data_IF_523172139118
#
_entry.id   IF_523172139118
#
_cell.length_a   1.000
_cell.length_b   1.000
_cell.length_c   1.000
_cell.angle_alpha   90.00
_cell.angle_beta   90.00
_cell.angle_gamma   90.00
#
_symmetry.space_group_name_H-M   'P 1'
#
loop_
_entity.id
_entity.type
_entity.pdbx_description
1 polymer ?
#
# COMPACT_ATOMS: atom_id res chain seq x y z
N UNK A 1 6.88 8.32 13.02
CA UNK A 1 6.07 7.30 12.14
C UNK A 1 6.53 6.79 11.33
N UNK A 2 6.21 5.60 11.09
CA UNK A 2 6.34 3.87 10.36
C UNK A 2 5.05 4.22 9.22
N UNK A 3 5.47 4.89 7.88
CA UNK A 3 4.70 4.71 6.39
C UNK A 3 4.16 3.10 6.24
N UNK A 4 3.17 2.65 7.50
CA UNK A 4 2.80 1.15 7.32
C UNK A 4 1.22 1.43 8.19
N UNK A 5 0.85 0.57 7.57
CA UNK A 5 -0.65 0.40 7.77
C UNK A 5 -0.95 -0.18 9.25
N UNK A 6 -1.67 0.18 9.94
CA UNK A 6 -2.03 -0.57 11.31
C UNK A 6 -2.77 -1.52 11.23
N UNK A 7 -3.67 -1.81 10.52
CA UNK A 7 -4.69 -2.80 10.41
C UNK A 7 -4.18 -4.69 9.50
N UNK A 8 -3.13 -3.85 8.73
CA UNK A 8 -2.59 -5.62 8.34
C UNK A 8 -0.94 -5.54 8.03
N UNK A 9 -0.39 -4.25 8.43
CA UNK A 9 1.25 -4.20 8.49
C UNK A 9 2.06 -4.08 7.36
N UNK A 10 1.24 -3.85 6.25
CA UNK A 10 1.67 -3.50 4.91
C UNK A 10 2.53 -2.38 4.76
N UNK A 11 4.31 -2.62 4.47
CA UNK A 11 4.73 -1.52 4.08
C UNK A 11 5.79 -1.50 3.23
N UNK A 12 6.55 -0.59 2.74
CA UNK A 12 6.84 -0.30 1.20
C UNK A 12 8.05 -1.42 0.91
N UNK A 13 8.25 -1.57 -0.27
CA UNK A 13 8.81 -3.11 -0.73
C UNK A 13 9.49 -1.88 -1.66
N UNK A 14 10.73 -2.87 -1.78
CA UNK A 14 11.91 -2.47 -3.12
C UNK A 14 11.41 -3.35 -4.44
N UNK A 15 11.19 -2.93 -5.89
CA UNK A 15 10.72 -4.13 -6.60
C UNK A 15 11.46 -3.63 -7.85
N UNK A 16 11.52 -4.55 -9.02
CA UNK A 16 12.72 -4.76 -9.98
C UNK A 16 11.70 -3.75 -10.71
N UNK A 17 12.30 -2.33 -11.71
CA UNK A 17 11.46 -1.98 -12.68
C UNK A 17 11.76 -2.55 -14.07
N UNK A 18 10.68 -3.40 -14.70
CA UNK A 18 11.23 -4.11 -15.94
C UNK A 18 10.30 -3.12 -17.35
N UNK A 19 11.07 -2.81 -18.38
CA UNK A 19 10.41 -2.15 -19.49
C UNK A 19 10.36 -2.81 -20.42
N UNK A 20 9.00 -2.91 -21.39
CA UNK A 20 8.81 -3.52 -22.34
C UNK A 20 9.18 -2.51 -23.69
N UNK A 21 10.78 -2.75 -24.47
CA UNK A 21 11.32 -1.91 -25.15
C UNK A 21 10.08 -2.60 -26.71
N UNK A 22 9.81 -3.92 -26.74
CA UNK A 22 8.98 -4.13 -28.01
C UNK A 22 8.51 -5.66 -27.60
N UNK A 23 9.27 -6.56 -28.02
CA UNK A 23 8.74 -8.15 -27.56
C UNK A 23 9.03 -8.73 -26.00
N UNK A 24 10.34 -8.45 -25.38
CA UNK A 24 10.78 -8.56 -23.90
C UNK A 24 11.05 -7.62 -22.73
N UNK A 25 10.72 -8.25 -21.76
CA UNK A 25 10.71 -7.19 -21.05
C UNK A 25 12.11 -7.29 -20.10
N UNK A 26 12.36 -5.91 -20.25
CA UNK A 26 14.71 -6.00 -19.53
C UNK A 26 14.32 -5.24 -18.28
N UNK A 27 15.17 -5.79 -17.47
CA UNK A 27 15.20 -5.45 -16.33
C UNK A 27 15.96 -4.37 -16.04
N UNK A 28 15.61 -3.18 -15.67
CA UNK A 28 15.65 -1.97 -15.24
C UNK A 28 16.54 -1.48 -13.51
N UNK A 29 16.48 -0.31 -13.48
CA UNK A 29 16.65 0.05 -11.86
C UNK A 29 15.57 -0.83 -10.74
N UNK A 30 15.63 -0.59 -9.45
CA UNK A 30 14.66 -0.88 -8.49
C UNK A 30 14.00 0.15 -8.12
N UNK A 31 12.97 0.30 -8.05
CA UNK A 31 12.18 1.36 -7.58
C UNK A 31 11.14 1.00 -6.17
N UNK A 32 11.36 2.02 -5.09
CA UNK A 32 10.13 1.88 -3.77
C UNK A 32 8.97 1.59 -4.36
N UNK A 33 8.11 0.86 -4.04
CA UNK A 33 6.40 1.10 -4.07
C UNK A 33 6.06 1.36 -2.60
N UNK A 34 5.49 2.30 -2.45
CA UNK A 34 4.80 2.29 -1.08
C UNK A 34 2.79 1.90 -1.68
N UNK A 35 2.86 1.23 -0.16
CA UNK A 35 1.12 1.28 0.26
C UNK A 35 0.29 2.42 0.19
N UNK A 36 -0.78 2.67 -0.41
CA UNK A 36 -1.71 3.58 -0.44
C UNK A 36 -2.34 3.81 1.03
N UNK A 37 -1.53 4.20 1.84
CA UNK A 37 -2.09 4.66 3.08
C UNK A 37 -2.98 5.80 3.39
N UNK A 38 -3.86 5.95 3.70
CA UNK A 38 -4.73 6.77 3.97
C UNK A 38 -5.36 6.89 5.55
N UNK A 39 -5.40 8.14 5.83
CA UNK A 39 -5.79 8.33 7.43
C UNK A 39 -7.53 7.81 7.72
N UNK A 40 -7.92 7.22 8.49
CA UNK A 40 -9.20 6.70 8.67
C UNK A 40 -9.45 6.83 10.63
N UNK A 41 -11.43 6.87 10.41
CA UNK A 41 -11.87 6.57 12.06
C UNK A 41 -11.78 4.87 12.00
N UNK A 42 -11.87 4.54 13.49
CA UNK A 42 -12.04 3.04 13.46
C UNK A 42 -13.51 3.26 14.07
N UNK A 43 -14.20 2.17 14.28
CA UNK A 43 -15.54 2.19 14.61
C UNK A 43 -15.20 2.59 15.87
N UNK A 44 -14.03 2.54 17.06
CA UNK A 44 -13.56 2.54 18.18
C UNK A 44 -13.15 4.31 18.18
N UNK A 45 -13.83 4.80 17.43
CA UNK A 45 -13.29 6.82 16.91
C UNK A 45 -12.09 6.91 16.83
N UNK A 46 -10.90 5.81 17.52
CA UNK A 46 -9.65 6.17 17.16
C UNK A 46 -9.20 6.18 15.45
N UNK A 47 -8.38 7.50 15.12
CA UNK A 47 -8.04 8.03 13.93
C UNK A 47 -6.49 6.72 14.09
N UNK A 48 -6.34 6.29 13.02
CA UNK A 48 -5.39 5.32 12.64
C UNK A 48 -5.18 5.91 10.86
N UNK A 49 -3.88 5.37 10.71
CA UNK A 49 -3.30 5.30 9.44
C UNK A 49 -3.46 4.25 8.53
N UNK A 50 -3.98 3.97 7.61
CA UNK A 50 -4.66 2.44 7.10
C UNK A 50 -4.49 2.36 5.63
N UNK A 51 -3.99 1.15 5.10
CA UNK A 51 -4.11 1.12 3.39
C UNK A 51 -5.92 0.70 2.66
N UNK A 52 -5.77 1.71 1.93
CA UNK A 52 -6.95 2.02 1.17
C UNK A 52 -8.09 0.38 0.82
N UNK A 53 -7.20 -0.67 0.91
CA UNK A 53 -7.56 -1.95 1.02
C UNK A 53 -8.48 -2.28 2.11
N UNK A 54 -7.70 -1.90 3.32
CA UNK A 54 -8.37 -2.14 4.80
C UNK A 54 -9.83 -1.21 4.66
N UNK A 55 -9.41 0.21 4.55
CA UNK A 55 -10.88 0.93 4.50
C UNK A 55 -11.77 0.65 4.06
N UNK A 56 -11.42 0.46 2.29
CA UNK A 56 -12.31 -0.65 1.80
C UNK A 56 -13.16 -1.72 2.72
N UNK A 57 -12.48 -2.52 3.09
CA UNK A 57 -13.08 -3.87 3.31
C UNK A 57 -13.95 -3.24 5.28
N UNK A 58 -13.10 -2.51 5.96
CA UNK A 58 -13.92 -1.87 7.39
C UNK A 58 -15.60 -1.12 6.34
N UNK A 59 -15.41 -0.26 5.43
CA UNK A 59 -16.47 -0.28 5.36
C UNK A 59 -18.06 -0.79 4.24
N UNK A 60 -17.34 -2.39 4.10
CA UNK A 60 -17.93 -3.31 3.64
C UNK A 60 -19.33 -3.79 5.62
N UNK A 61 -18.48 -4.24 6.38
CA UNK A 61 -18.51 -4.56 7.72
C UNK A 61 -19.65 -3.51 8.63
N UNK A 62 -19.69 -2.14 7.98
CA UNK A 62 -20.64 -1.03 8.59
C UNK A 62 -22.04 -1.34 7.95
#
# INVERSE_FOLDING_TARGET
>A
MAKECAICGKKSGMVGKLVKLRGKYNPTGKKRKYPNLQWTRLPSGKRVLACTKCIKRLAKTK
#
